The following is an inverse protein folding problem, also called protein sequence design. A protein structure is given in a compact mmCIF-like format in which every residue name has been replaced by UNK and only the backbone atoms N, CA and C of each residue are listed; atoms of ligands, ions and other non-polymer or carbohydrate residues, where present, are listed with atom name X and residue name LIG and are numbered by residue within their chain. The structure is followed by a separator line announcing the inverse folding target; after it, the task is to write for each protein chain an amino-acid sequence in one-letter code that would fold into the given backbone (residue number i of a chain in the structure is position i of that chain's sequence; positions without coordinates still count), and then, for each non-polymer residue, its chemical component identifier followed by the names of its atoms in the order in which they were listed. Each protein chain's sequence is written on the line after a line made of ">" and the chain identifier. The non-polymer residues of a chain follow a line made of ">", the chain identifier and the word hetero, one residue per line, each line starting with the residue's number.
data_IF_748170153961
#
_entry.id   IF_748170153961
#
_cell.length_a   1.000
_cell.length_b   1.000
_cell.length_c   1.000
_cell.angle_alpha   90.00
_cell.angle_beta   90.00
_cell.angle_gamma   90.00
#
_symmetry.space_group_name_H-M   'P 1'
#
loop_
_entity.id
_entity.type
_entity.pdbx_description
1 polymer ?
#
# COMPACT_ATOMS: atom_id res chain seq x y z
N UNK A 1 1.09 19.47 1.27
CA UNK A 1 1.43 18.72 2.06
C UNK A 1 0.93 18.76 3.63
N UNK A 2 0.98 18.20 4.28
CA UNK A 2 0.43 17.49 5.52
C UNK A 2 1.04 17.06 6.67
N UNK A 3 1.43 17.09 7.77
CA UNK A 3 1.84 16.44 8.63
C UNK A 3 1.59 16.69 10.08
N UNK A 4 1.50 15.08 10.76
CA UNK A 4 0.85 14.71 12.20
C UNK A 4 2.05 14.55 13.21
N UNK A 5 1.62 15.00 14.50
CA UNK A 5 2.54 15.29 15.84
C UNK A 5 2.10 14.29 16.51
N UNK A 6 0.76 14.27 16.79
CA UNK A 6 -0.09 13.96 17.67
C UNK A 6 -1.36 12.82 17.28
N UNK A 7 -0.90 11.89 18.84
CA UNK A 7 -2.58 11.09 18.46
C UNK A 7 -3.88 11.55 19.45
N UNK A 8 -4.86 10.85 18.91
CA UNK A 8 -6.03 11.68 19.81
C UNK A 8 -6.00 11.92 21.62
N UNK A 9 -4.75 11.13 22.05
CA UNK A 9 -4.64 11.30 23.64
C UNK A 9 -3.33 12.14 24.21
N UNK A 10 -2.73 12.86 23.01
CA UNK A 10 -1.51 13.73 23.52
C UNK A 10 -0.27 13.30 23.17
N UNK A 11 -0.20 11.97 23.34
CA UNK A 11 0.52 10.78 23.48
C UNK A 11 1.46 10.94 21.76
N UNK A 12 2.73 11.03 21.36
CA UNK A 12 2.65 10.44 20.23
C UNK A 12 3.97 9.79 19.89
N UNK A 13 4.29 8.42 19.32
CA UNK A 13 5.27 7.88 19.13
C UNK A 13 5.33 7.26 17.52
N UNK A 14 4.89 8.46 17.10
CA UNK A 14 5.23 7.83 15.51
C UNK A 14 4.62 9.43 14.90
N UNK A 15 5.66 10.09 14.66
CA UNK A 15 5.59 11.42 13.71
C UNK A 15 5.40 11.25 12.08
N UNK A 16 4.97 11.06 11.49
CA UNK A 16 4.55 11.26 10.28
C UNK A 16 4.16 12.52 9.10
N UNK A 17 4.12 12.30 7.94
CA UNK A 17 3.92 13.47 6.89
C UNK A 17 2.95 12.81 5.44
N UNK A 18 1.91 13.74 5.42
CA UNK A 18 1.51 13.05 4.07
C UNK A 18 2.11 14.33 2.92
N UNK A 19 2.17 13.50 1.66
CA UNK A 19 2.65 14.32 0.51
C UNK A 19 2.13 13.61 -0.42
N UNK A 20 0.89 14.12 -1.26
CA UNK A 20 0.34 14.28 -2.19
C UNK A 20 0.92 15.04 -3.53
N UNK A 21 1.05 14.08 -4.11
CA UNK A 21 1.77 13.90 -5.53
C UNK A 21 0.71 14.36 -6.50
N UNK A 22 0.64 14.91 -7.94
CA UNK A 22 -0.23 14.84 -9.35
C UNK A 22 0.07 14.02 -10.33
N UNK A 23 -0.36 12.68 -10.71
CA UNK A 23 -0.11 11.82 -11.56
C UNK A 23 0.07 12.40 -12.98
N UNK A 24 -0.02 13.12 -12.97
CA UNK A 24 -0.43 13.53 -14.59
C UNK A 24 0.88 14.76 -14.34
N UNK A 25 1.81 14.76 -15.54
CA UNK A 25 2.39 15.85 -15.71
C UNK A 25 2.19 17.19 -16.16
N UNK A 26 2.54 18.31 -16.18
CA UNK A 26 2.13 19.38 -16.45
C UNK A 26 2.89 20.01 -17.79
N UNK A 27 2.65 20.60 -18.47
CA UNK A 27 2.82 21.67 -19.66
C UNK A 27 3.70 22.61 -19.43
N UNK A 28 5.13 22.90 -20.36
CA UNK A 28 5.67 24.11 -19.96
C UNK A 28 4.50 25.53 -19.89
N UNK A 29 3.52 25.57 -20.16
CA UNK A 29 2.35 26.37 -20.26
C UNK A 29 1.53 26.35 -18.92
N UNK A 30 1.53 25.53 -18.10
CA UNK A 30 1.02 25.16 -16.99
C UNK A 30 -0.68 24.56 -16.96
N UNK A 31 -0.64 23.72 -18.68
CA UNK A 31 -1.90 23.40 -18.66
C UNK A 31 -1.78 21.72 -17.94
N UNK A 32 -2.35 20.95 -17.81
CA UNK A 32 -2.05 19.53 -17.47
C UNK A 32 -2.19 18.66 -18.95
N UNK A 33 -1.42 17.76 -18.70
CA UNK A 33 -1.78 16.38 -20.22
C UNK A 33 -3.13 15.70 -19.75
N UNK A 34 -3.64 15.80 -20.97
CA UNK A 34 -4.83 14.86 -20.99
C UNK A 34 -4.96 13.34 -20.65
N UNK A 35 -3.72 12.95 -21.04
CA UNK A 35 -3.59 11.52 -20.56
C UNK A 35 -2.30 11.45 -19.10
N UNK A 36 -2.22 10.41 -18.22
CA UNK A 36 -1.19 10.16 -17.38
C UNK A 36 -0.26 9.12 -17.88
N UNK A 37 -0.66 7.96 -19.53
CA UNK A 37 0.27 7.45 -19.87
C UNK A 37 -0.05 7.08 -21.44
N UNK A 38 0.90 6.70 -22.10
CA UNK A 38 0.78 6.44 -23.62
C UNK A 38 0.95 4.60 -24.08
N UNK A 39 0.35 4.56 -25.04
CA UNK A 39 0.25 3.27 -25.67
C UNK A 39 2.03 3.15 -26.31
N UNK A 40 2.48 2.23 -25.99
CA UNK A 40 3.84 2.04 -26.40
C UNK A 40 3.77 -0.22 -27.21
N UNK A 41 4.17 0.29 -28.56
CA UNK A 41 4.26 -1.50 -28.79
C UNK A 41 5.49 -2.12 -28.54
N UNK A 42 5.43 -4.00 -28.33
CA UNK A 42 6.32 -4.41 -27.93
C UNK A 42 7.28 -4.58 -29.21
N UNK A 43 8.73 -4.14 -29.56
CA UNK A 43 9.38 -4.72 -30.59
C UNK A 43 10.44 -5.91 -30.01
N UNK A 44 10.43 -6.52 -31.21
CA UNK A 44 11.45 -7.52 -31.07
C UNK A 44 13.05 -6.69 -31.03
N UNK A 45 14.08 -7.68 -31.17
CA UNK A 45 15.78 -7.17 -31.24
C UNK A 45 15.65 -6.61 -32.45
N UNK A 46 15.23 -6.37 -33.60
CA UNK A 46 15.25 -5.69 -34.90
C UNK A 46 14.20 -4.51 -35.11
N UNK A 47 13.50 -4.40 -33.45
CA UNK A 47 12.81 -3.29 -34.18
C UNK A 47 11.30 -3.81 -34.71
N UNK A 48 11.20 -4.46 -35.21
CA UNK A 48 9.68 -4.84 -35.77
C UNK A 48 8.47 -5.36 -34.55
N UNK A 49 7.41 -5.09 -34.90
CA UNK A 49 6.13 -5.12 -33.51
C UNK A 49 6.07 -6.49 -33.16
N UNK A 50 5.58 -7.03 -32.52
CA UNK A 50 5.82 -8.53 -32.09
C UNK A 50 3.75 -8.75 -32.13
N UNK A 51 3.33 -9.23 -32.93
CA UNK A 51 2.58 -10.00 -32.42
C UNK A 51 1.62 -11.10 -31.91
N UNK A 52 0.31 -10.96 -31.32
CA UNK A 52 0.17 -11.59 -30.29
C UNK A 52 -1.06 -13.03 -30.96
N UNK A 53 -1.18 -14.28 -30.71
CA UNK A 53 -1.41 -15.41 -30.97
C UNK A 53 -2.64 -15.14 -31.65
N UNK A 54 -3.09 -13.83 -30.96
CA UNK A 54 -4.91 -13.09 -31.45
C UNK A 54 -4.61 -12.83 -32.55
N UNK A 55 -3.72 -12.19 -33.31
CA UNK A 55 -3.22 -11.51 -34.51
C UNK A 55 -3.38 -9.81 -34.35
N UNK A 56 -3.58 -9.70 -32.49
CA UNK A 56 -3.23 -8.36 -32.16
C UNK A 56 -1.94 -7.34 -32.25
N UNK A 57 -1.63 -6.82 -32.21
CA UNK A 57 -0.07 -6.00 -31.73
C UNK A 57 0.09 -5.99 -30.28
N UNK A 58 0.99 -6.93 -29.80
CA UNK A 58 1.08 -6.77 -28.35
C UNK A 58 1.69 -5.22 -28.08
N UNK A 59 0.78 -4.39 -27.07
CA UNK A 59 1.90 -3.80 -26.49
C UNK A 59 1.53 -3.21 -24.79
N UNK A 60 2.17 -2.32 -24.31
CA UNK A 60 1.87 -2.00 -22.69
C UNK A 60 1.85 -0.76 -22.77
N UNK A 61 1.23 -0.25 -21.56
CA UNK A 61 1.09 1.48 -20.83
C UNK A 61 1.93 1.73 -20.32
N UNK A 62 2.70 2.77 -20.50
CA UNK A 62 3.71 3.50 -20.16
C UNK A 62 3.41 4.98 -19.56
N UNK A 63 3.74 4.54 -17.89
CA UNK A 63 3.32 6.39 -17.35
C UNK A 63 4.53 7.21 -18.15
N UNK A 64 3.22 8.61 -18.38
CA UNK A 64 4.14 9.44 -18.76
C UNK A 64 5.40 10.29 -17.34
N UNK A 65 5.23 9.70 -16.27
CA UNK A 65 5.84 10.72 -15.66
C UNK A 65 7.29 9.49 -14.70
N UNK A 66 6.88 8.09 -15.05
CA UNK A 66 8.13 7.53 -14.50
C UNK A 66 8.07 7.33 -13.20
N UNK A 67 6.88 7.51 -12.44
CA UNK A 67 6.80 7.19 -10.57
C UNK A 67 6.70 5.83 -10.74
N UNK A 68 6.31 5.50 -11.05
CA UNK A 68 6.23 4.12 -10.66
C UNK A 68 7.49 2.78 -11.17
N UNK A 69 8.65 3.64 -11.43
CA UNK A 69 9.75 3.36 -11.68
C UNK A 69 10.11 2.88 -10.29
N UNK A 70 10.88 1.32 -10.28
CA UNK A 70 11.44 0.78 -8.64
C UNK A 70 13.04 1.48 -8.70
N UNK A 71 13.51 2.13 -9.48
CA UNK A 71 15.05 2.33 -9.42
C UNK A 71 14.60 3.80 -9.19
N UNK A 72 13.75 4.97 -9.59
CA UNK A 72 13.17 6.12 -9.18
C UNK A 72 12.92 6.17 -7.52
N UNK A 73 12.00 5.02 -7.35
CA UNK A 73 10.75 4.25 -5.77
C UNK A 73 12.65 4.63 -5.13
N UNK A 74 13.63 3.88 -5.23
CA UNK A 74 14.97 3.38 -4.00
C UNK A 74 15.71 5.08 -3.97
N UNK A 75 15.47 5.92 -5.04
CA UNK A 75 16.72 7.12 -5.20
C UNK A 75 15.61 7.81 -4.44
N UNK A 76 14.44 7.87 -4.29
CA UNK A 76 13.78 8.94 -3.81
C UNK A 76 13.92 8.49 -1.77
N UNK A 77 13.86 7.07 -1.37
CA UNK A 77 14.29 7.02 -0.12
C UNK A 77 15.50 7.22 0.43
N UNK A 78 16.30 7.02 -0.51
CA UNK A 78 18.16 7.25 -0.19
C UNK A 78 18.08 9.05 -0.23
N UNK A 79 17.49 9.78 -0.87
CA UNK A 79 17.46 11.14 -0.69
C UNK A 79 16.47 11.45 0.39
N UNK A 80 15.18 11.15 0.73
CA UNK A 80 14.47 11.43 2.17
C UNK A 80 15.58 10.56 3.11
N UNK A 81 16.45 9.97 3.33
CA UNK A 81 17.40 9.26 4.72
C UNK A 81 18.35 10.41 4.82
N UNK A 82 19.50 10.63 3.23
CA UNK A 82 20.38 11.42 3.26
C UNK A 82 19.65 12.51 4.20
N UNK A 83 18.52 13.30 3.14
CA UNK A 83 18.30 14.77 3.94
C UNK A 83 17.60 14.47 5.62
N UNK A 84 17.18 13.65 6.24
CA UNK A 84 17.25 13.48 7.68
C UNK A 84 18.34 13.13 8.12
N UNK A 85 19.34 12.41 7.59
CA UNK A 85 20.80 12.35 8.10
C UNK A 85 21.07 13.81 8.28
N UNK A 86 21.03 14.61 7.27
CA UNK A 86 21.51 16.08 7.80
C UNK A 86 20.99 17.14 8.04
N UNK A 87 19.81 16.59 9.01
CA UNK A 87 19.13 17.16 9.59
C UNK A 87 19.69 16.77 11.00
N UNK A 88 19.80 15.69 11.65
CA UNK A 88 20.40 15.32 12.56
C UNK A 88 21.66 15.32 13.17
N UNK A 89 22.62 15.73 12.03
CA UNK A 89 23.83 15.95 11.90
C UNK A 89 24.28 17.35 12.67
N UNK A 90 23.16 18.12 11.44
CA UNK A 90 23.33 19.87 12.32
C UNK A 90 22.85 19.95 13.52
N UNK A 91 22.07 18.82 13.69
CA UNK A 91 21.73 19.64 15.17
C UNK A 91 22.62 18.23 16.27
N UNK A 92 23.87 18.09 16.02
CA UNK A 92 24.37 17.02 16.88
C UNK A 92 24.23 15.20 17.51
N UNK A 93 22.61 15.09 16.66
CA UNK A 93 21.72 14.22 16.85
C UNK A 93 22.67 13.06 16.63
N UNK A 94 22.55 11.82 17.25
CA UNK A 94 23.53 10.21 16.92
C UNK A 94 23.05 9.81 15.82
N UNK A 95 21.05 9.99 15.65
CA UNK A 95 20.48 9.14 15.06
C UNK A 95 20.92 8.83 13.39
N UNK A 96 20.46 7.95 12.55
CA UNK A 96 20.69 7.86 11.33
C UNK A 96 19.60 6.52 10.94
N UNK A 97 19.11 7.08 10.00
CA UNK A 97 18.08 6.17 9.03
C UNK A 97 18.85 5.53 7.82
N UNK A 98 18.35 4.61 7.48
CA UNK A 98 19.34 4.03 6.71
C UNK A 98 17.91 3.32 5.31
N UNK A 99 17.87 3.76 4.45
CA UNK A 99 17.11 3.30 3.46
C UNK A 99 16.55 1.74 3.11
N UNK A 100 17.64 1.35 2.86
CA UNK A 100 18.21 0.10 2.48
C UNK A 100 17.18 -1.20 3.60
N UNK A 101 17.19 -2.08 3.15
CA UNK A 101 16.53 -3.56 4.24
C UNK A 101 17.77 -3.77 5.18
N UNK A 102 17.13 -4.86 6.43
CA UNK A 102 18.61 -5.13 6.84
C UNK A 102 19.44 -5.52 6.51
N UNK A 103 18.88 -6.56 5.72
CA UNK A 103 19.76 -7.53 4.77
C UNK A 103 20.69 -6.86 3.91
N UNK A 104 20.47 -5.83 3.27
CA UNK A 104 21.31 -4.63 2.15
C UNK A 104 22.11 -4.37 3.54
N UNK A 105 21.80 -4.14 4.38
CA UNK A 105 22.99 -3.46 5.24
C UNK A 105 23.80 -4.46 5.85
N UNK A 106 23.79 -5.68 6.19
CA UNK A 106 24.59 -6.67 6.26
C UNK A 106 23.64 -7.15 7.61
N UNK A 107 22.53 -6.47 8.15
CA UNK A 107 22.28 -6.56 9.54
C UNK A 107 21.22 -7.78 9.75
N UNK A 108 21.62 -9.14 10.24
CA UNK A 108 20.53 -10.34 10.30
C UNK A 108 19.71 -10.39 11.53
N UNK A 109 18.50 -9.18 11.55
CA UNK A 109 17.68 -8.68 12.37
C UNK A 109 16.38 -9.49 10.88
N UNK A 110 15.25 -9.76 12.54
CA UNK A 110 13.96 -10.15 11.23
C UNK A 110 13.17 -9.37 11.49
N UNK A 111 12.66 -8.24 10.68
CA UNK A 111 11.19 -7.00 10.65
C UNK A 111 10.06 -7.60 11.45
N UNK A 112 9.40 -7.20 12.34
CA UNK A 112 8.47 -7.29 13.01
C UNK A 112 7.25 -6.76 11.58
N UNK A 113 5.92 -7.32 11.86
CA UNK A 113 4.59 -7.45 11.24
C UNK A 113 4.07 -6.07 11.41
N UNK A 114 3.98 -5.03 10.82
CA UNK A 114 2.10 -4.38 11.31
C UNK A 114 1.40 -5.06 11.74
N UNK A 115 0.96 -4.57 12.49
CA UNK A 115 -0.46 -4.69 13.96
C UNK A 115 -1.54 -4.79 12.65
N UNK A 116 -1.93 -3.47 12.25
CA UNK A 116 -2.80 -2.73 11.79
C UNK A 116 -3.57 -2.27 13.04
N UNK A 117 -5.32 -1.38 12.98
CA UNK A 117 -6.10 -0.99 14.04
C UNK A 117 -6.71 -1.64 14.41
N UNK A 118 -6.87 -2.77 14.55
CA UNK A 118 -8.15 -3.60 14.77
C UNK A 118 -7.24 -4.56 16.15
N UNK A 119 -5.94 -5.15 15.59
CA UNK A 119 -5.01 -5.75 15.99
C UNK A 119 -4.34 -4.82 17.66
N UNK A 120 -4.21 -3.51 17.36
CA UNK A 120 -3.45 -2.97 18.19
C UNK A 120 -4.54 -1.87 18.87
N UNK A 121 -6.15 -2.60 18.87
CA UNK A 121 -7.29 -2.07 19.54
C UNK A 121 -7.19 -2.88 20.15
N UNK A 122 -7.10 -4.35 20.45
CA UNK A 122 -6.77 -5.43 21.31
C UNK A 122 -5.61 -5.59 22.30
N UNK A 123 -4.90 -5.43 21.49
CA UNK A 123 -3.15 -5.29 22.43
C UNK A 123 -3.30 -4.22 23.59
N UNK A 124 -3.77 -3.11 22.92
CA UNK A 124 -4.40 -1.64 24.36
C UNK A 124 -5.41 -2.46 25.13
N UNK A 125 -6.27 -3.32 25.19
CA UNK A 125 -7.03 -3.75 25.83
C UNK A 125 -6.43 -5.37 26.77
N UNK A 126 -5.57 -5.35 26.09
CA UNK A 126 -4.82 -6.66 27.39
C UNK A 126 -4.80 -8.13 26.68
N UNK A 127 -5.65 -8.10 25.42
CA UNK A 127 -5.36 -9.22 24.13
C UNK A 127 -4.79 -9.49 23.28
N UNK A 128 -4.10 -10.26 23.24
CA UNK A 128 -2.78 -10.58 22.69
C UNK A 128 -3.49 -11.56 21.55
N UNK A 129 -2.97 -11.06 20.15
CA UNK A 129 -3.13 -11.04 18.90
C UNK A 129 -2.15 -11.86 17.94
N UNK A 130 -2.30 -12.97 17.30
CA UNK A 130 -1.39 -13.51 16.60
C UNK A 130 -0.13 -12.68 16.20
N UNK A 131 -0.35 -11.56 15.58
CA UNK A 131 0.75 -10.54 14.93
C UNK A 131 1.53 -9.76 16.42
N UNK A 132 0.38 -10.11 17.15
CA UNK A 132 1.56 -8.94 18.70
C UNK A 132 2.52 -10.48 19.01
N UNK A 133 1.98 -11.52 19.06
CA UNK A 133 2.70 -12.60 19.79
C UNK A 133 3.78 -13.02 18.49
N UNK A 134 3.50 -12.57 17.11
CA UNK A 134 4.59 -13.07 16.58
C UNK A 134 5.85 -12.06 16.37
N UNK A 135 5.40 -10.32 16.81
CA UNK A 135 6.58 -9.38 17.09
C UNK A 135 7.12 -9.78 18.02
N UNK A 136 6.48 -9.93 19.29
CA UNK A 136 6.96 -10.14 20.48
C UNK A 136 8.09 -11.38 20.09
N UNK A 137 7.89 -12.54 20.01
CA UNK A 137 8.66 -13.54 19.45
C UNK A 137 9.87 -13.08 18.51
N UNK A 138 10.03 -12.71 17.84
CA UNK A 138 10.86 -11.78 16.61
C UNK A 138 11.49 -10.46 17.46
N UNK A 139 11.19 -9.41 18.13
CA UNK A 139 11.61 -9.16 18.71
C UNK A 139 12.85 -9.55 19.74
N UNK A 140 12.20 -10.62 20.27
CA UNK A 140 13.13 -11.87 21.58
C UNK A 140 14.09 -12.51 21.07
N UNK A 141 13.87 -12.96 19.88
CA UNK A 141 14.95 -13.37 18.65
C UNK A 141 16.29 -12.56 18.17
N UNK A 142 15.45 -11.59 17.79
CA UNK A 142 16.45 -10.11 17.53
C UNK A 142 17.84 -10.06 18.90
N UNK A 143 17.00 -9.50 19.75
CA UNK A 143 17.47 -9.27 20.70
C UNK A 143 18.84 -10.36 21.74
N UNK A 144 17.97 -11.39 21.53
CA UNK A 144 19.14 -12.90 21.65
C UNK A 144 20.35 -12.87 20.54
N UNK A 145 19.87 -12.50 19.54
CA UNK A 145 20.62 -12.34 18.40
C UNK A 145 22.09 -11.31 18.48
N UNK A 146 21.82 -10.25 19.04
CA UNK A 146 22.62 -9.14 19.56
C UNK A 146 23.48 -9.11 20.41
N UNK A 147 23.00 -10.06 21.65
CA UNK A 147 23.82 -10.67 22.35
C UNK A 147 24.70 -12.05 21.94
N UNK A 148 24.78 -12.27 20.58
CA UNK A 148 25.48 -13.56 20.65
C UNK A 148 25.42 -14.74 20.91
N UNK A 149 23.71 -14.91 21.24
CA UNK A 149 23.07 -15.77 21.35
C UNK A 149 22.00 -16.74 20.31
N UNK A 150 22.68 -18.39 20.14
CA UNK A 150 21.72 -18.46 19.06
C UNK A 150 20.48 -18.51 19.06
N UNK A 151 19.52 -18.16 18.48
CA UNK A 151 17.96 -17.96 18.89
C UNK A 151 17.61 -19.33 18.83
N UNK A 152 17.91 -20.48 18.78
CA UNK A 152 17.80 -21.98 18.53
C UNK A 152 16.13 -22.01 18.99
N UNK A 153 15.30 -22.57 17.77
CA UNK A 153 14.04 -22.67 18.35
C UNK A 153 12.78 -21.79 18.21
N UNK A 154 13.10 -20.76 18.41
CA UNK A 154 12.17 -19.05 18.36
C UNK A 154 12.32 -18.84 17.36
N UNK A 155 12.99 -18.88 15.97
CA UNK A 155 12.60 -18.88 14.83
C UNK A 155 12.33 -19.75 14.04
N UNK A 156 11.90 -21.20 14.51
CA UNK A 156 11.22 -22.01 13.82
C UNK A 156 9.15 -21.35 14.28
N UNK A 157 9.25 -21.24 16.04
CA UNK A 157 8.18 -20.67 16.52
C UNK A 157 7.48 -19.37 15.81
N UNK A 158 8.53 -18.25 15.46
CA UNK A 158 8.01 -17.19 14.62
C UNK A 158 7.36 -17.81 13.29
N UNK A 159 8.58 -18.66 12.80
CA UNK A 159 7.59 -18.71 11.12
C UNK A 159 6.82 -19.58 11.09
N UNK A 160 5.98 -20.30 12.12
CA UNK A 160 4.78 -21.38 12.25
C UNK A 160 3.74 -20.34 12.65
N UNK A 161 4.20 -19.36 13.90
CA UNK A 161 2.75 -18.42 13.99
C UNK A 161 2.33 -17.42 12.72
N UNK A 162 3.73 -17.01 11.55
CA UNK A 162 3.46 -16.66 10.72
C UNK A 162 2.34 -17.23 9.88
N UNK A 163 3.21 -18.73 9.49
CA UNK A 163 2.28 -19.46 8.59
C UNK A 163 1.07 -19.44 8.77
N UNK A 164 0.35 -20.04 9.90
CA UNK A 164 -0.73 -20.16 10.58
C UNK A 164 -1.32 -18.69 10.64
N UNK A 165 -1.13 -17.48 10.77
CA UNK A 165 -1.89 -16.53 10.96
C UNK A 165 -2.39 -16.14 9.03
N UNK A 166 -1.09 -16.61 7.97
CA UNK A 166 -1.11 -16.67 6.58
C UNK A 166 -1.92 -17.22 6.14
N UNK A 167 -2.47 -18.90 6.98
CA UNK A 167 -3.86 -19.76 6.32
C UNK A 167 -4.66 -19.43 6.66
N UNK A 168 -4.95 -18.79 8.26
CA UNK A 168 -6.42 -18.58 8.64
C UNK A 168 -6.52 -17.16 7.60
N UNK A 169 -5.62 -16.27 7.05
CA UNK A 169 -6.34 -15.36 6.24
C UNK A 169 -6.49 -15.56 5.02
N UNK A 170 -5.92 -16.94 4.29
CA UNK A 170 -6.62 -17.41 3.29
C UNK A 170 -7.92 -18.27 3.42
N UNK A 171 -7.73 -19.19 4.65
CA UNK A 171 -9.59 -19.93 4.92
C UNK A 171 -10.84 -18.86 4.56
N UNK A 172 -10.44 -17.70 5.52
CA UNK A 172 -11.60 -16.88 5.62
C UNK A 172 -11.98 -15.78 4.63
N UNK A 173 -10.70 -15.40 3.86
CA UNK A 173 -10.73 -14.98 1.59
C UNK A 173 -12.01 -16.21 1.35
N UNK A 174 -11.67 -17.23 1.61
CA UNK A 174 -12.38 -18.81 0.60
C UNK A 174 -13.33 -18.35 1.61
N UNK A 175 -13.75 -18.59 3.15
CA UNK A 175 -15.36 -18.68 3.32
C UNK A 175 -15.62 -17.46 3.13
N UNK A 176 -15.57 -16.49 2.96
CA UNK A 176 -16.13 -15.05 2.60
C UNK A 176 -16.59 -15.18 0.95
N UNK A 177 -15.70 -15.70 -0.13
CA UNK A 177 -16.14 -16.04 -1.55
C UNK A 177 -17.53 -17.84 -1.14
N UNK A 178 -17.11 -17.90 -0.72
CA UNK A 178 -18.46 -19.05 -0.44
C UNK A 178 -19.83 -19.22 0.04
N UNK A 179 -19.62 -17.76 0.99
CA UNK A 179 -20.95 -17.44 1.14
C UNK A 179 -21.79 -17.32 0.61
N UNK A 180 -23.04 -17.64 0.23
CA UNK A 180 -24.39 -17.79 -0.63
C UNK A 180 -24.23 -16.35 -0.43
N UNK A 181 -24.52 -14.88 -1.19
CA UNK A 181 -25.96 -14.17 -0.97
C UNK A 181 -27.03 -14.24 -0.39
N UNK A 182 -27.32 -14.58 0.85
CA UNK A 182 -29.21 -14.88 0.93
C UNK A 182 -29.51 -13.54 1.17
N UNK A 183 -29.60 -13.26 -0.14
CA UNK A 183 -31.14 -12.66 -0.92
C UNK A 183 -32.77 -13.20 -0.14
N UNK A 184 -32.52 -12.83 1.17
CA UNK A 184 -34.07 -12.87 1.08
C UNK A 184 -35.08 -13.64 2.55
N UNK A 185 -35.05 -12.81 3.80
CA UNK A 185 -35.96 -13.21 4.76
C UNK A 185 -36.04 -11.71 4.97
N UNK A 186 -37.23 -11.33 4.24
CA UNK A 186 -38.03 -9.62 5.32
C UNK A 186 -38.74 -10.13 6.36
N UNK A 187 -37.87 -9.45 7.50
CA UNK A 187 -38.86 -9.02 8.97
C UNK A 187 -39.67 -7.28 8.35
N UNK A 188 -40.92 -7.11 8.45
CA UNK A 188 -41.10 -6.19 8.81
C UNK A 188 -40.72 -5.63 10.02
N UNK A 189 -39.92 -4.58 10.09
CA UNK A 189 -40.15 -3.32 11.29
C UNK A 189 -40.70 -1.98 11.05
N UNK A 190 -42.03 -1.71 10.94
CA UNK A 190 -41.98 -0.52 10.88
C UNK A 190 -41.50 0.91 11.92
N UNK A 191 -41.06 1.90 11.29
CA UNK A 191 -40.77 2.93 12.25
C UNK A 191 -40.58 3.88 11.12
N UNK A 192 -41.00 5.62 11.24
CA UNK A 192 -41.12 5.87 9.73
C UNK A 192 -39.42 6.76 9.88
N UNK A 193 -39.06 7.46 8.72
CA UNK A 193 -38.18 8.30 8.17
C UNK A 193 -37.99 8.92 6.70
N UNK A 194 -38.57 9.89 6.25
CA UNK A 194 -39.00 10.02 5.23
C UNK A 194 -37.21 9.67 4.51
N UNK A 195 -37.70 9.41 3.23
CA UNK A 195 -36.81 9.27 2.12
C UNK A 195 -36.29 10.62 1.43
N UNK A 196 -35.25 11.18 1.11
CA UNK A 196 -34.68 12.27 0.14
C UNK A 196 -34.48 11.42 -0.77
N UNK A 197 -35.43 11.98 -2.12
CA UNK A 197 -35.25 11.80 -3.60
C UNK A 197 -34.39 11.77 -4.12
N UNK A 198 -33.46 11.16 -4.61
CA UNK A 198 -32.22 11.31 -5.47
C UNK A 198 -32.62 10.79 -7.19
N UNK A 199 -32.80 11.96 -7.50
CA UNK A 199 -33.12 12.62 -8.52
C UNK A 199 -31.75 11.33 -9.69
N UNK A 200 -32.82 11.20 -11.06
CA UNK A 200 -32.71 10.37 -12.31
C UNK A 200 -32.58 10.87 -13.12
N UNK A 201 -31.46 11.38 -13.48
CA UNK A 201 -31.40 11.81 -14.88
C UNK A 201 -31.41 11.19 -16.14
N UNK A 202 -32.46 11.15 -16.18
CA UNK A 202 -33.20 10.29 -18.10
C UNK A 202 -31.85 10.90 -19.21
N UNK A 203 -31.89 10.72 -20.09
CA UNK A 203 -31.16 10.55 -21.12
C UNK A 203 -32.44 10.71 -21.81
N UNK A 204 -32.52 12.09 -22.52
CA UNK A 204 -32.97 12.52 -23.93
C UNK A 204 -32.00 12.53 -25.05
N UNK A 205 -32.61 11.50 -25.99
CA UNK A 205 -32.05 11.36 -27.39
C UNK A 205 -32.56 13.01 -27.93
N UNK A 206 -32.23 13.22 -28.84
CA UNK A 206 -32.51 14.83 -29.72
C UNK A 206 -32.60 13.86 -31.37
N UNK A 207 -33.34 14.01 -32.41
CA UNK A 207 -33.47 13.61 -33.31
C UNK A 207 -32.45 14.48 -33.91
N UNK A 208 -31.72 14.04 -35.03
CA UNK A 208 -30.93 14.84 -36.19
C UNK A 208 -31.81 15.75 -37.36
N UNK A 209 -31.27 16.45 -37.68
CA UNK A 209 -30.78 16.57 -38.97
C UNK A 209 -29.95 18.03 -39.73
N UNK A 210 -29.66 18.20 -40.69
CA UNK A 210 -28.49 18.23 -41.62
C UNK A 210 -27.49 18.89 -41.90
N UNK A 211 -26.32 18.09 -42.51
CA UNK A 211 -25.16 19.05 -42.67
C UNK A 211 -25.50 19.90 -44.13
N UNK A 212 -24.15 20.88 -44.08
CA UNK A 212 -24.49 22.13 -45.08
C UNK A 212 -23.21 21.99 -45.40
N UNK A 213 -22.64 21.76 -46.79
CA UNK A 213 -21.93 22.02 -47.79
C UNK A 213 -20.35 22.47 -47.36
#
# INVERSE_FOLDING_TARGET
>A
MAYHIKDKNGEDHNPHVHIMLTMRPMTKSGTWWKTKSRKEYITDRTGNRIMGANGEWKSRNVDLTGWNDKTLYVSWRSQWADACNARYEARGLPHRIDHRSYIEQGIHRQATIHLGKEAAALERKGISTEKGNYNRTVTACNERADLGIEPTGLWETAQDIFERAKERQRQSKKARVSEPTLAGRGSASATGGRPVRRAIRAKRAQPGCPKAH
#
